data_IF_704599957002
#
_entry.id   IF_704599957002
#
_cell.length_a   1.000
_cell.length_b   1.000
_cell.length_c   1.000
_cell.angle_alpha   90.00
_cell.angle_beta   90.00
_cell.angle_gamma   90.00
#
_symmetry.space_group_name_H-M   'P 1'
#
loop_
_entity.id
_entity.type
_entity.pdbx_description
1 polymer ?
#
# COMPACT_ATOMS: atom_id res chain seq x y z
N UNK A 1 -11.39 -9.33 -9.54
CA UNK A 1 -12.01 -9.77 -10.23
C UNK A 1 -11.97 -9.50 -11.74
N UNK A 2 -12.48 -10.52 -12.40
CA UNK A 2 -12.41 -10.01 -13.91
C UNK A 2 -12.80 -11.29 -13.92
N UNK A 3 -12.98 -11.86 -15.96
CA UNK A 3 -13.09 -12.35 -16.69
C UNK A 3 -11.36 -12.67 -17.90
N UNK A 4 -10.71 -13.78 -16.60
CA UNK A 4 -9.41 -14.24 -16.99
C UNK A 4 -9.34 -15.32 -18.03
N UNK A 5 -10.31 -15.40 -18.51
CA UNK A 5 -10.45 -15.94 -20.21
C UNK A 5 -9.80 -15.44 -21.01
N UNK A 6 -10.10 -14.20 -20.99
CA UNK A 6 -10.22 -13.04 -22.14
C UNK A 6 -8.30 -12.46 -22.46
N UNK A 7 -8.56 -12.04 -23.80
CA UNK A 7 -6.93 -11.76 -23.65
C UNK A 7 -6.57 -10.25 -23.39
N UNK A 8 -7.43 -9.91 -23.22
CA UNK A 8 -7.46 -8.56 -22.42
C UNK A 8 -6.36 -8.86 -21.08
N UNK A 9 -6.87 -10.03 -20.39
CA UNK A 9 -6.67 -10.38 -18.72
C UNK A 9 -5.15 -11.04 -18.81
N UNK A 10 -4.52 -11.21 -20.73
CA UNK A 10 -3.59 -12.15 -20.15
C UNK A 10 -1.91 -11.26 -19.24
N UNK A 11 -1.95 -10.08 -19.86
CA UNK A 11 -0.80 -9.57 -19.18
C UNK A 11 -0.69 -9.34 -17.61
N UNK A 12 -1.72 -9.32 -16.82
CA UNK A 12 -2.29 -9.70 -15.50
C UNK A 12 -1.03 -11.08 -14.78
N UNK A 13 -1.18 -12.47 -15.48
CA UNK A 13 -1.13 -13.22 -15.21
C UNK A 13 0.40 -13.29 -14.24
N UNK A 14 1.84 -12.74 -15.11
CA UNK A 14 2.76 -12.44 -14.36
C UNK A 14 2.82 -11.87 -13.16
N UNK A 15 1.69 -10.35 -13.52
CA UNK A 15 1.71 -9.54 -11.73
C UNK A 15 1.19 -10.01 -11.13
N UNK A 16 0.04 -11.12 -11.56
CA UNK A 16 -0.63 -11.57 -10.14
C UNK A 16 0.16 -12.49 -9.29
N UNK A 17 1.19 -13.57 -10.06
CA UNK A 17 1.88 -14.11 -8.84
C UNK A 17 2.97 -14.03 -8.05
N UNK A 18 3.79 -12.65 -8.54
CA UNK A 18 4.88 -12.10 -8.13
C UNK A 18 4.60 -11.22 -7.35
N UNK A 19 3.09 -10.59 -7.24
CA UNK A 19 2.37 -9.47 -6.18
C UNK A 19 1.59 -10.55 -4.97
N UNK A 20 1.22 -11.64 -5.14
CA UNK A 20 0.55 -12.52 -4.35
C UNK A 20 -1.42 -11.84 -4.53
N UNK A 21 -1.59 -11.84 -5.72
CA UNK A 21 -2.95 -11.42 -5.72
C UNK A 21 -3.38 -12.31 -6.14
N UNK A 22 -4.37 -12.57 -5.46
CA UNK A 22 -5.40 -13.47 -5.67
C UNK A 22 -6.69 -13.25 -7.18
N UNK A 23 -6.41 -14.09 -8.28
CA UNK A 23 -7.43 -13.30 -8.98
C UNK A 23 -8.84 -14.37 -9.35
N UNK A 24 -10.07 -13.70 -9.12
CA UNK A 24 -11.60 -14.39 -8.88
C UNK A 24 -11.68 -13.84 -10.29
N UNK A 25 -12.22 -15.01 -10.76
CA UNK A 25 -12.80 -15.57 -12.12
C UNK A 25 -14.40 -15.38 -12.07
N UNK A 26 -14.85 -14.57 -12.71
CA UNK A 26 -16.66 -14.07 -13.13
C UNK A 26 -16.26 -14.54 -14.57
N UNK A 27 -17.54 -15.44 -14.91
CA UNK A 27 -18.04 -15.43 -16.71
C UNK A 27 -19.16 -14.17 -17.12
N UNK A 28 -18.72 -13.62 -18.19
CA UNK A 28 -19.40 -12.42 -18.59
C UNK A 28 -20.80 -13.46 -19.27
N UNK A 29 -21.46 -14.16 -18.72
CA UNK A 29 -22.99 -14.68 -19.38
C UNK A 29 -23.57 -14.03 -20.65
N UNK A 30 -23.40 -12.85 -20.50
CA UNK A 30 -23.70 -11.81 -21.29
C UNK A 30 -23.43 -10.37 -21.30
N UNK A 31 -23.37 -9.73 -22.78
CA UNK A 31 -22.41 -8.44 -22.66
C UNK A 31 -23.44 -7.47 -22.07
N UNK A 32 -22.40 -6.77 -21.57
CA UNK A 32 -22.82 -5.33 -21.11
C UNK A 32 -23.35 -5.89 -19.90
N UNK A 33 -23.39 -6.23 -18.75
CA UNK A 33 -23.46 -6.63 -17.53
C UNK A 33 -22.98 -6.84 -16.70
N UNK A 34 -22.79 -6.12 -15.96
CA UNK A 34 -21.89 -5.64 -14.38
C UNK A 34 -22.01 -7.42 -13.32
N UNK A 35 -21.69 -8.30 -14.00
CA UNK A 35 -21.60 -9.66 -13.37
C UNK A 35 -20.07 -9.23 -12.57
N UNK A 36 -19.42 -8.74 -13.09
CA UNK A 36 -17.90 -8.82 -12.04
C UNK A 36 -18.60 -8.01 -10.85
N UNK A 37 -18.90 -6.88 -11.47
CA UNK A 37 -19.07 -5.79 -10.39
C UNK A 37 -19.99 -5.88 -9.10
N UNK A 38 -21.00 -7.04 -9.68
CA UNK A 38 -21.56 -7.75 -8.30
C UNK A 38 -21.32 -8.43 -7.45
N UNK A 39 -20.18 -9.44 -8.24
CA UNK A 39 -19.25 -10.58 -7.25
C UNK A 39 -18.11 -9.98 -6.54
N UNK A 40 -17.65 -8.97 -6.95
CA UNK A 40 -16.96 -8.01 -5.95
C UNK A 40 -17.79 -7.63 -4.57
N UNK A 41 -18.89 -7.02 -5.10
CA UNK A 41 -19.94 -6.48 -4.23
C UNK A 41 -20.39 -7.64 -3.32
N UNK A 42 -20.89 -8.63 -3.70
CA UNK A 42 -21.17 -9.41 -2.96
C UNK A 42 -20.28 -10.27 -1.80
N UNK A 43 -18.47 -10.54 -2.47
CA UNK A 43 -17.46 -11.04 -1.70
C UNK A 43 -17.12 -10.17 -0.73
N UNK A 44 -17.24 -8.67 -1.05
CA UNK A 44 -17.04 -7.75 0.11
C UNK A 44 -18.00 -7.18 1.24
N UNK A 45 -19.01 -7.75 1.01
CA UNK A 45 -20.23 -7.54 2.16
C UNK A 45 -19.97 -9.25 2.84
N UNK A 46 -19.83 -10.43 1.96
CA UNK A 46 -19.19 -11.53 3.12
C UNK A 46 -18.22 -11.30 4.38
N UNK A 47 -17.25 -10.92 3.43
CA UNK A 47 -15.56 -10.09 4.21
C UNK A 47 -15.99 -9.48 5.42
N UNK A 48 -17.16 -8.54 5.41
CA UNK A 48 -17.54 -7.50 6.38
C UNK A 48 -18.52 -8.41 7.53
N UNK A 49 -18.93 -9.41 6.91
CA UNK A 49 -19.63 -10.28 8.14
C UNK A 49 -19.01 -10.88 8.65
N UNK A 50 -17.94 -11.52 8.40
CA UNK A 50 -17.55 -12.71 8.05
C UNK A 50 -15.92 -12.41 9.12
N UNK A 51 -15.47 -11.62 8.63
CA UNK A 51 -13.78 -11.39 8.82
C UNK A 51 -13.73 -10.18 9.98
N UNK A 52 -13.23 -10.10 10.90
CA UNK A 52 -12.72 -9.03 11.55
C UNK A 52 -11.62 -7.71 10.97
N UNK A 53 -11.99 -7.40 9.63
CA UNK A 53 -11.13 -6.59 9.20
C UNK A 53 -11.12 -5.06 9.46
N UNK A 54 -10.18 -4.25 9.73
CA UNK A 54 -9.99 -2.79 10.00
C UNK A 54 -10.39 -2.09 8.79
N UNK A 55 -10.05 -2.61 7.86
CA UNK A 55 -10.56 -1.65 6.87
C UNK A 55 -10.96 -2.19 4.98
N UNK A 56 -11.34 -1.73 4.36
CA UNK A 56 -11.36 -1.95 2.53
C UNK A 56 -10.42 -1.10 2.00
N UNK A 57 -9.92 -1.38 0.86
CA UNK A 57 -9.12 -1.00 -0.43
C UNK A 57 -9.88 -1.31 -1.86
N UNK A 58 -10.89 0.01 -2.22
CA UNK A 58 -11.60 -0.44 -3.35
C UNK A 58 -10.82 0.35 -5.04
N UNK A 59 -9.93 -0.53 -5.57
CA UNK A 59 -9.28 0.09 -6.40
C UNK A 59 -10.20 -0.26 -7.85
N UNK A 60 -11.12 1.16 -8.14
CA UNK A 60 -11.87 1.22 -9.36
C UNK A 60 -11.90 2.88 -9.22
N UNK A 61 -12.41 3.10 -10.84
CA UNK A 61 -13.30 4.46 -10.83
C UNK A 61 -14.51 4.45 -11.73
N UNK A 62 -15.16 3.05 -11.13
CA UNK A 62 -16.49 2.86 -11.55
C UNK A 62 -17.51 3.42 -9.99
N UNK A 63 -18.32 4.27 -10.78
CA UNK A 63 -19.62 5.17 -9.48
C UNK A 63 -20.37 3.86 -9.15
N UNK A 64 -20.65 2.81 -9.48
CA UNK A 64 -21.49 1.95 -8.64
C UNK A 64 -20.87 0.97 -7.35
N UNK A 65 -20.04 1.35 -7.34
CA UNK A 65 -19.42 0.86 -6.48
C UNK A 65 -19.60 2.38 -4.73
N UNK A 66 -19.75 3.28 -4.95
CA UNK A 66 -20.24 4.32 -4.69
C UNK A 66 -21.20 4.01 -3.10
N UNK A 67 -22.31 2.57 -3.38
CA UNK A 67 -23.12 2.44 -2.64
C UNK A 67 -22.23 1.23 -1.52
N UNK A 68 -21.27 0.50 -1.92
CA UNK A 68 -20.23 -0.26 -1.11
C UNK A 68 -19.34 0.62 -0.42
N UNK A 69 -18.68 0.90 -0.77
CA UNK A 69 -18.12 2.38 0.17
C UNK A 69 -18.50 2.80 1.18
N UNK A 70 -19.81 3.25 1.27
CA UNK A 70 -20.93 4.20 1.96
C UNK A 70 -21.32 2.64 2.82
N UNK A 71 -21.59 1.92 2.51
CA UNK A 71 -21.85 1.04 3.47
C UNK A 71 -20.94 0.06 4.46
N UNK A 72 -19.92 -0.11 4.13
CA UNK A 72 -18.28 -0.16 4.28
C UNK A 72 -18.43 0.52 5.48
N UNK A 73 -18.39 1.99 5.27
CA UNK A 73 -18.32 2.89 6.61
C UNK A 73 -19.14 3.05 7.59
N UNK A 74 -20.45 2.87 7.11
CA UNK A 74 -21.19 3.07 7.84
C UNK A 74 -21.46 2.00 8.95
N UNK A 75 -20.97 0.81 8.30
CA UNK A 75 -20.49 -0.08 9.76
C UNK A 75 -19.32 -0.35 10.11
N UNK A 76 -18.85 1.06 9.78
CA UNK A 76 -17.22 1.73 11.04
C UNK A 76 -15.64 0.99 10.61
N UNK A 77 -16.30 0.79 9.17
CA UNK A 77 -14.60 -0.16 8.21
C UNK A 77 -14.28 1.46 8.11
N UNK A 78 -12.44 1.78 7.84
CA UNK A 78 -12.12 2.62 7.30
C UNK A 78 -11.76 1.94 5.50
N UNK A 79 -12.69 3.28 4.75
CA UNK A 79 -12.39 2.76 3.10
C UNK A 79 -11.54 3.99 2.84
N UNK A 80 -10.67 2.99 1.76
CA UNK A 80 -9.62 3.20 1.02
C UNK A 80 -9.97 3.32 -0.66
N UNK A 81 -10.20 4.51 -1.31
CA UNK A 81 -10.84 4.32 -2.60
C UNK A 81 -9.60 4.51 -3.54
N UNK A 82 -9.11 3.81 -4.24
CA UNK A 82 -7.90 4.09 -5.24
C UNK A 82 -8.84 3.82 -6.58
N UNK A 83 -8.67 5.11 -7.86
CA UNK A 83 -8.82 4.99 -8.97
C UNK A 83 -8.14 6.32 -9.97
N UNK A 84 -8.72 6.60 -11.17
CA UNK A 84 -8.18 7.51 -12.30
C UNK A 84 -8.46 8.75 -11.80
N UNK A 85 -7.58 9.50 -12.11
CA UNK A 85 -8.39 11.15 -11.63
C UNK A 85 -9.53 11.62 -12.37
N UNK A 86 -10.39 10.97 -13.06
CA UNK A 86 -11.75 11.36 -13.95
C UNK A 86 -12.90 10.51 -13.24
N UNK A 87 -12.42 9.45 -11.99
CA UNK A 87 -13.44 8.86 -11.03
C UNK A 87 -14.22 9.78 -10.50
N UNK A 88 -15.66 9.33 -10.44
CA UNK A 88 -16.69 10.41 -10.47
C UNK A 88 -16.33 10.66 -8.80
N UNK A 89 -17.04 12.12 -8.40
CA UNK A 89 -17.11 12.93 -7.36
C UNK A 89 -17.88 11.84 -5.83
N UNK A 90 -19.08 11.39 -6.55
CA UNK A 90 -19.78 10.53 -5.63
C UNK A 90 -19.09 8.93 -4.74
N UNK A 91 -18.33 8.45 -5.81
CA UNK A 91 -17.40 7.07 -5.11
C UNK A 91 -16.26 8.03 -4.26
N UNK A 92 -15.40 9.17 -4.90
CA UNK A 92 -14.30 9.10 -4.55
C UNK A 92 -15.06 10.19 -2.66
N UNK A 93 -16.17 10.65 -2.53
CA UNK A 93 -16.77 11.12 -1.33
C UNK A 93 -16.78 9.98 -0.77
N UNK A 94 -17.64 8.68 -1.13
CA UNK A 94 -18.06 7.83 -0.23
C UNK A 94 -17.42 7.31 0.35
N UNK A 95 -15.54 6.86 0.14
CA UNK A 95 -14.14 6.56 1.00
C UNK A 95 -13.79 7.58 1.66
N UNK A 96 -12.94 7.15 3.02
CA UNK A 96 -12.28 7.67 3.74
C UNK A 96 -10.96 8.73 3.63
N UNK A 97 -10.40 7.66 2.60
CA UNK A 97 -9.25 8.40 1.74
C UNK A 97 -9.49 8.02 0.05
N UNK A 98 -8.83 9.11 -0.98
CA UNK A 98 -9.12 8.59 -2.12
C UNK A 98 -7.59 8.96 -2.30
N UNK A 99 -7.00 8.04 -3.52
CA UNK A 99 -5.64 8.50 -4.38
C UNK A 99 -5.86 7.87 -5.41
N UNK A 100 -5.75 9.11 -6.17
CA UNK A 100 -5.83 9.01 -7.84
C UNK A 100 -4.41 8.17 -8.43
N UNK A 101 -4.51 7.23 -9.31
CA UNK A 101 -3.36 6.20 -9.81
C UNK A 101 -2.78 6.94 -10.75
N UNK A 102 -2.71 8.18 -11.22
CA UNK A 102 -1.73 9.05 -11.87
C UNK A 102 -0.94 9.57 -10.67
N UNK A 103 -1.12 10.09 -9.63
CA UNK A 103 -0.02 10.55 -8.70
C UNK A 103 0.68 9.74 -8.46
N UNK A 104 0.45 8.61 -8.62
CA UNK A 104 1.59 7.14 -8.21
C UNK A 104 2.79 6.91 -9.35
N UNK A 105 2.02 6.81 -10.70
CA UNK A 105 2.74 6.81 -11.78
C UNK A 105 3.31 7.33 -12.20
N UNK A 106 3.54 8.91 -11.87
CA UNK A 106 4.27 10.38 -12.17
C UNK A 106 5.70 10.39 -11.32
N UNK A 107 5.26 9.73 -9.79
CA UNK A 107 6.40 9.30 -9.14
C UNK A 107 7.41 7.93 -9.50
N UNK A 108 6.66 7.04 -10.60
CA UNK A 108 7.31 6.07 -11.42
C UNK A 108 8.01 6.72 -12.79
N UNK A 109 7.29 7.64 -12.85
CA UNK A 109 8.32 8.13 -14.31
C UNK A 109 9.06 9.34 -14.15
N UNK A 110 9.35 9.57 -12.97
CA UNK A 110 10.66 10.37 -12.37
C UNK A 110 11.47 9.97 -12.03
N UNK A 111 11.60 8.49 -12.64
CA UNK A 111 12.87 7.78 -12.64
C UNK A 111 13.50 7.72 -11.12
N UNK A 112 12.49 7.93 -10.48
CA UNK A 112 12.45 7.30 -8.99
C UNK A 112 11.64 5.75 -8.52
N UNK A 113 12.74 4.54 -9.14
CA UNK A 113 12.48 3.49 -8.78
C UNK A 113 11.85 3.73 -7.41
N UNK A 114 10.90 2.87 -6.60
CA UNK A 114 11.05 3.40 -5.01
C UNK A 114 11.83 2.60 -4.12
N UNK A 115 13.31 3.35 -4.59
CA UNK A 115 14.54 3.15 -3.77
C UNK A 115 14.53 4.17 -2.87
N UNK A 116 13.90 3.85 -1.75
CA UNK A 116 14.01 4.35 -0.83
C UNK A 116 14.99 5.78 -0.18
N UNK A 117 15.02 6.45 -0.71
CA UNK A 117 16.10 7.44 -0.47
C UNK A 117 17.09 7.58 0.85
N UNK A 118 18.16 8.15 0.70
CA UNK A 118 18.62 8.37 1.88
C UNK A 118 18.62 9.23 3.36
N UNK A 119 17.64 10.36 2.20
CA UNK A 119 17.02 11.29 2.93
C UNK A 119 15.98 10.30 3.85
N UNK A 120 15.12 10.12 3.08
CA UNK A 120 13.40 9.49 3.42
C UNK A 120 13.82 8.24 4.82
N UNK A 121 15.52 7.13 4.98
CA UNK A 121 15.87 6.31 5.65
C UNK A 121 15.71 7.33 7.13
N UNK A 122 16.98 8.90 6.95
CA UNK A 122 17.48 9.47 7.87
C UNK A 122 16.14 9.94 8.75
N UNK A 123 15.34 10.33 7.93
CA UNK A 123 13.99 11.04 8.77
C UNK A 123 13.55 9.92 9.21
N UNK A 124 13.53 8.69 9.19
CA UNK A 124 12.47 7.83 9.59
C UNK A 124 13.36 7.26 10.93
N UNK A 125 14.39 7.69 10.65
CA UNK A 125 15.31 7.08 12.10
C UNK A 125 15.30 8.03 12.87
N UNK A 126 15.16 9.27 12.53
CA UNK A 126 15.35 10.32 13.44
C UNK A 126 13.99 10.43 14.32
N UNK A 127 12.92 10.00 13.39
CA UNK A 127 11.10 9.82 14.01
C UNK A 127 11.66 8.52 15.19
N UNK A 128 12.31 7.46 14.54
CA UNK A 128 12.20 6.33 15.41
C UNK A 128 12.68 6.56 16.70
N UNK A 129 14.29 7.43 16.70
CA UNK A 129 14.85 7.99 17.93
C UNK A 129 14.17 9.19 18.71
N UNK A 130 13.32 9.55 17.95
CA UNK A 130 12.44 11.00 18.89
C UNK A 130 11.11 10.39 19.63
N UNK A 131 10.66 9.34 18.87
CA UNK A 131 9.55 8.58 19.72
C UNK A 131 10.35 7.68 20.66
N UNK A 132 10.86 7.58 20.98
CA UNK A 132 12.37 6.62 21.90
C UNK A 132 12.29 7.57 23.29
N UNK A 133 13.01 8.87 22.64
CA UNK A 133 13.53 9.68 23.78
C UNK A 133 12.34 10.09 24.42
N UNK A 134 11.29 10.96 23.61
CA UNK A 134 9.80 11.09 24.24
C UNK A 134 9.72 9.85 25.80
N UNK A 135 10.02 8.69 25.54
CA UNK A 135 9.11 7.89 26.57
C UNK A 135 10.66 6.91 27.01
N UNK A 136 11.78 8.44 27.57
CA UNK A 136 12.58 7.99 28.02
C UNK A 136 13.50 6.84 27.88
N UNK A 137 13.39 6.05 26.63
CA UNK A 137 14.30 4.58 26.34
C UNK A 137 15.50 5.59 25.24
N UNK A 138 16.24 4.44 25.34
CA UNK A 138 17.89 4.37 24.47
C UNK A 138 17.54 3.93 23.44
N UNK A 139 17.76 3.98 22.18
CA UNK A 139 17.70 3.28 20.57
C UNK A 139 18.51 3.03 20.11
N UNK A 140 18.63 1.43 20.31
CA UNK A 140 19.58 0.53 19.91
C UNK A 140 19.37 0.18 18.65
N UNK A 141 20.75 0.02 17.90
CA UNK A 141 21.07 -0.30 16.12
C UNK A 141 20.04 -1.41 15.96
N UNK A 142 19.57 -2.05 16.64
CA UNK A 142 18.82 -3.58 16.38
C UNK A 142 17.64 -3.04 16.32
N UNK A 143 16.75 -2.31 16.99
CA UNK A 143 15.70 -2.13 16.90
C UNK A 143 15.69 -0.83 15.33
N UNK A 144 16.31 0.34 15.47
CA UNK A 144 16.22 0.61 14.16
C UNK A 144 16.68 -0.24 13.02
N UNK A 145 17.35 -1.09 13.06
CA UNK A 145 17.09 -2.12 11.63
C UNK A 145 15.88 -2.75 11.72
N UNK A 146 15.37 -3.30 12.51
CA UNK A 146 13.96 -4.06 12.42
C UNK A 146 13.23 -2.90 12.38
N UNK A 147 12.68 -2.18 13.07
CA UNK A 147 11.90 -0.68 12.31
C UNK A 147 12.08 -0.60 11.10
N UNK A 148 13.60 -0.02 10.29
CA UNK A 148 13.13 -0.02 9.30
C UNK A 148 12.79 -0.93 7.70
N UNK A 149 13.19 -2.28 8.56
CA UNK A 149 12.35 -3.51 7.57
C UNK A 149 11.21 -3.52 7.92
N UNK A 150 10.69 -2.78 8.69
CA UNK A 150 9.28 -2.83 8.68
C UNK A 150 8.38 -1.88 7.96
N UNK A 151 8.78 -0.73 8.08
CA UNK A 151 8.69 0.60 7.30
C UNK A 151 8.55 0.43 5.81
N UNK A 152 10.21 -0.08 5.22
CA UNK A 152 10.77 -0.07 4.54
C UNK A 152 10.89 -2.03 4.01
N UNK A 153 10.05 -2.91 3.10
CA UNK A 153 10.14 -4.26 3.29
C UNK A 153 11.39 -4.94 2.40
N UNK A 154 11.79 -3.75 1.49
CA UNK A 154 12.99 -4.06 0.76
C UNK A 154 14.30 -3.19 1.21
N UNK A 155 14.62 -2.86 2.37
CA UNK A 155 15.74 -2.30 2.99
C UNK A 155 16.75 -2.91 2.99
N UNK A 156 17.52 -2.75 2.26
CA UNK A 156 19.07 -3.56 2.29
C UNK A 156 20.42 -2.51 2.66
N UNK A 157 20.99 -2.18 3.59
CA UNK A 157 22.18 -1.31 3.52
C UNK A 157 22.80 -1.91 2.22
N UNK A 158 23.20 -2.89 1.53
CA UNK A 158 24.00 -3.45 0.82
C UNK A 158 23.63 -2.56 -0.71
N UNK A 159 22.61 -2.30 -0.68
CA UNK A 159 21.73 -1.20 -1.94
C UNK A 159 22.74 -0.06 -2.37
N UNK A 160 22.96 0.58 -0.66
CA UNK A 160 23.66 1.75 -0.65
C UNK A 160 24.86 1.73 -0.55
N UNK A 161 26.06 0.26 -0.77
CA UNK A 161 27.15 0.42 -1.18
C UNK A 161 27.79 -0.02 0.51
N UNK A 162 26.71 -0.74 1.54
CA UNK A 162 27.64 -0.77 3.10
C UNK A 162 26.96 -1.95 3.59
N UNK A 163 27.97 -3.01 4.08
CA UNK A 163 28.18 -3.94 4.20
C UNK A 163 26.94 -3.74 5.76
N UNK A 164 27.46 -2.43 6.72
CA UNK A 164 26.81 -3.08 8.28
C UNK A 164 26.23 -1.64 7.91
N UNK A 165 24.93 -1.36 8.78
CA UNK A 165 23.48 -0.79 9.06
C UNK A 165 24.30 0.64 9.59
N UNK A 166 25.31 -0.22 11.11
CA UNK A 166 26.10 1.36 11.51
C UNK A 166 26.96 2.17 10.85
N UNK A 167 27.29 1.34 9.34
CA UNK A 167 28.19 2.27 8.54
C UNK A 167 27.28 3.16 7.62
N UNK A 168 26.05 2.50 7.51
CA UNK A 168 25.16 3.60 6.43
C UNK A 168 24.75 4.52 7.34
N UNK A 169 24.98 4.34 8.77
CA UNK A 169 24.04 5.01 9.66
C UNK A 169 25.01 6.64 10.18
N UNK A 170 26.20 6.04 10.45
CA UNK A 170 27.65 6.98 10.46
C UNK A 170 27.51 7.93 9.12
N UNK A 171 26.62 7.76 7.84
CA UNK A 171 26.93 8.58 6.85
C UNK A 171 25.80 10.20 6.93
N UNK A 172 25.29 9.84 7.81
CA UNK A 172 23.66 10.77 7.79
C UNK A 172 24.60 11.92 9.17
N UNK A 173 24.36 13.24 8.66
CA UNK A 173 24.63 14.10 9.15
C UNK A 173 23.94 14.69 10.80
N UNK A 174 23.24 14.29 10.61
CA UNK A 174 22.14 14.28 12.30
C UNK A 174 22.36 13.36 12.68
N UNK A 175 22.65 12.23 12.75
CA UNK A 175 22.87 11.29 13.40
C UNK A 175 24.49 10.74 13.94
N UNK A 176 24.61 10.57 15.11
CA UNK A 176 25.52 10.24 16.17
C UNK A 176 25.41 8.76 16.81
N UNK A 177 26.02 7.89 16.26
CA UNK A 177 26.52 6.68 16.86
C UNK A 177 26.97 6.55 17.77
N UNK A 178 26.67 6.63 19.38
CA UNK A 178 27.61 5.78 20.49
C UNK A 178 28.46 4.72 20.83
N UNK A 179 29.69 4.15 20.84
CA UNK A 179 30.13 3.17 20.75
C UNK A 179 29.72 3.13 22.65
N UNK A 180 28.91 1.63 22.95
CA UNK A 180 29.16 1.29 23.98
C UNK A 180 30.46 0.44 24.09
N UNK A 181 31.49 0.86 25.27
CA UNK A 181 32.85 0.66 25.56
C UNK A 181 32.77 -0.54 26.26
#
# INVERSE_FOLDING_TARGET
YGDWTKSQSASWKEVLLQNSITPIQQFSYTYGKNATDSAMIIDAMDMLYTNDLEGFCLVSSDSDFTKLASRLRESGRTVIGMGESKTPTPFRKACDIFTELELLLDDIKDGKKNEVTKGQIEESVIKIITENQNNDKETGLGEVGSRLVKLYPDFDVRRYGYSLLSKFLETFPKLKLKQDG
#
